data_IF_937683400290
#
_entry.id   IF_937683400290
#
_cell.length_a   1.000
_cell.length_b   1.000
_cell.length_c   1.000
_cell.angle_alpha   90.00
_cell.angle_beta   90.00
_cell.angle_gamma   90.00
#
_symmetry.space_group_name_H-M   'P 1'
#
loop_
_entity.id
_entity.type
_entity.pdbx_description
1 polymer ?
#
# COMPACT_ATOMS: atom_id res chain seq x y z
N UNK A 1 -17.99 16.77 16.02
CA UNK A 1 -16.85 16.08 15.05
C UNK A 1 -15.59 16.60 15.53
N UNK A 2 -14.86 16.39 15.56
CA UNK A 2 -13.31 17.77 15.29
C UNK A 2 -13.29 18.27 13.85
N UNK A 3 -13.12 19.65 14.46
CA UNK A 3 -12.28 20.47 13.26
C UNK A 3 -11.81 20.12 12.20
N UNK A 4 -10.77 18.78 12.07
CA UNK A 4 -9.41 18.06 11.37
C UNK A 4 -10.53 17.17 10.85
N UNK A 5 -11.64 16.82 11.14
CA UNK A 5 -12.57 16.03 10.03
C UNK A 5 -13.44 16.10 9.52
N UNK A 6 -14.05 17.79 9.91
CA UNK A 6 -14.73 18.69 9.21
C UNK A 6 -14.25 19.12 7.76
N UNK A 7 -12.86 19.16 7.94
CA UNK A 7 -11.85 19.37 6.94
C UNK A 7 -11.44 18.41 5.97
N UNK A 8 -11.29 17.25 6.54
CA UNK A 8 -10.68 16.21 5.59
C UNK A 8 -12.40 15.89 4.98
N UNK A 9 -13.40 15.75 5.63
CA UNK A 9 -14.90 15.39 4.50
C UNK A 9 -14.65 15.93 3.19
N UNK A 10 -14.63 17.70 3.97
CA UNK A 10 -14.49 18.40 2.33
C UNK A 10 -13.46 18.22 1.23
N UNK A 11 -12.47 17.83 1.48
CA UNK A 11 -11.20 17.44 0.36
C UNK A 11 -12.13 16.35 0.00
N UNK A 12 -12.40 15.42 0.78
CA UNK A 12 -13.27 13.95 0.18
C UNK A 12 -14.40 14.30 -0.83
N UNK A 13 -15.39 15.14 -0.58
CA UNK A 13 -16.76 15.94 -1.05
C UNK A 13 -16.10 16.23 -2.48
N UNK A 14 -15.09 16.84 -2.18
CA UNK A 14 -14.64 18.20 -3.52
C UNK A 14 -13.86 16.95 -4.52
N UNK A 15 -12.90 15.85 -3.88
CA UNK A 15 -12.18 15.60 -5.01
C UNK A 15 -11.59 16.11 -5.99
N UNK A 16 -10.21 15.96 -6.10
CA UNK A 16 -9.26 16.69 -7.41
C UNK A 16 -8.34 15.57 -7.77
N UNK A 17 -8.61 15.62 -9.03
CA UNK A 17 -7.42 15.09 -10.17
C UNK A 17 -7.30 16.22 -10.91
N UNK A 18 -5.41 15.20 -10.73
CA UNK A 18 -4.83 15.58 -11.50
C UNK A 18 -4.05 14.84 -12.85
N UNK A 19 -4.24 15.15 -13.72
CA UNK A 19 -3.89 14.12 -14.80
C UNK A 19 -2.60 13.69 -14.82
N UNK A 20 -2.30 12.70 -14.41
CA UNK A 20 -0.82 12.24 -15.10
C UNK A 20 -0.18 12.32 -13.48
N UNK A 21 -0.93 12.99 -12.32
CA UNK A 21 -0.65 12.99 -11.17
C UNK A 21 -1.13 12.02 -9.34
N UNK A 22 -0.60 11.33 -9.76
CA UNK A 22 -1.21 10.05 -8.34
C UNK A 22 -0.67 10.99 -7.49
N UNK A 23 0.00 11.34 -7.02
CA UNK A 23 0.42 11.98 -5.70
C UNK A 23 -0.38 13.21 -5.52
N UNK A 24 -0.56 14.20 -6.04
CA UNK A 24 -1.00 15.16 -6.13
C UNK A 24 -2.76 15.49 -5.98
N UNK A 25 -3.19 14.43 -7.23
CA UNK A 25 -5.03 13.96 -6.77
C UNK A 25 -5.13 13.58 -5.00
N UNK A 26 -6.51 14.08 -5.05
CA UNK A 26 -7.19 14.06 -3.17
C UNK A 26 -8.66 13.74 -3.33
N UNK A 27 -8.89 13.05 -2.40
CA UNK A 27 -10.40 12.87 -2.68
C UNK A 27 -10.76 11.04 -3.25
N UNK A 28 -9.21 10.57 -3.68
CA UNK A 28 -9.09 9.69 -4.51
C UNK A 28 -9.30 8.19 -3.79
N UNK A 29 -10.38 7.01 -3.81
CA UNK A 29 -10.21 6.26 -3.46
C UNK A 29 -8.33 5.29 -3.89
N UNK A 30 -7.40 5.13 -2.60
CA UNK A 30 -6.37 3.93 -3.43
C UNK A 30 -6.64 2.40 -2.56
N UNK A 31 -6.00 1.60 -3.42
CA UNK A 31 -5.67 0.62 -2.32
C UNK A 31 -5.12 0.48 -0.84
N UNK A 32 -3.88 1.88 -1.07
CA UNK A 32 -3.56 2.03 0.19
C UNK A 32 -4.27 2.48 1.35
N UNK A 33 -5.28 3.55 1.08
CA UNK A 33 -6.76 4.03 1.70
C UNK A 33 -6.91 2.71 2.41
N UNK A 34 -7.64 1.90 1.25
CA UNK A 34 -8.54 0.97 1.03
C UNK A 34 -8.04 -0.06 2.84
N UNK A 35 -6.45 -0.60 2.80
CA UNK A 35 -6.08 -1.35 3.58
C UNK A 35 -6.13 -0.42 4.95
N UNK A 36 -5.60 1.13 5.18
CA UNK A 36 -5.84 1.96 6.39
C UNK A 36 -7.37 1.94 6.90
N UNK A 37 -8.43 2.26 5.95
CA UNK A 37 -10.18 2.33 6.55
C UNK A 37 -10.16 0.58 6.83
N UNK A 38 -9.75 -0.31 6.68
CA UNK A 38 -10.33 -1.47 7.35
C UNK A 38 -9.35 -1.23 8.80
N UNK A 39 -8.37 -1.17 8.68
CA UNK A 39 -7.56 -0.75 10.30
C UNK A 39 -8.15 0.34 10.79
N UNK A 40 -8.41 1.68 10.75
CA UNK A 40 -8.96 2.38 10.98
C UNK A 40 -9.74 3.63 10.47
N UNK A 41 -11.25 3.32 10.50
CA UNK A 41 -12.07 4.37 9.59
C UNK A 41 -11.34 5.70 9.47
N UNK A 42 -11.56 6.45 10.99
CA UNK A 42 -11.29 8.05 11.52
C UNK A 42 -9.86 8.50 11.11
N UNK A 43 -9.32 7.28 11.41
CA UNK A 43 -7.75 7.24 11.12
C UNK A 43 -7.25 7.72 9.25
N UNK A 44 -7.88 7.11 9.21
CA UNK A 44 -7.21 6.45 7.25
C UNK A 44 -8.34 8.08 6.60
N UNK A 45 -9.12 8.60 6.98
CA UNK A 45 -10.37 9.66 6.52
C UNK A 45 -9.18 10.97 6.24
N UNK A 46 -9.04 11.09 7.67
CA UNK A 46 -8.02 12.08 8.38
C UNK A 46 -6.19 12.12 6.92
N UNK A 47 -6.25 10.82 7.79
CA UNK A 47 -4.31 11.10 6.86
C UNK A 47 -3.89 11.07 5.13
N UNK A 48 -5.15 10.29 4.20
CA UNK A 48 -5.72 10.52 2.93
C UNK A 48 -6.08 11.78 2.26
N UNK A 49 -6.68 12.60 3.46
CA UNK A 49 -7.47 13.70 2.84
C UNK A 49 -6.30 14.37 2.84
N UNK A 50 -5.37 14.77 3.94
CA UNK A 50 -3.70 15.38 3.94
C UNK A 50 -4.09 16.94 4.46
N UNK A 51 -5.30 17.12 5.32
CA UNK A 51 -5.39 18.67 5.40
C UNK A 51 -4.84 19.10 6.66
N UNK A 52 -3.37 17.98 7.28
CA UNK A 52 -2.48 17.93 7.58
C UNK A 52 -0.94 17.95 7.22
N UNK A 53 -0.34 18.67 7.05
CA UNK A 53 1.03 17.71 7.02
C UNK A 53 1.69 16.48 7.13
N UNK A 54 1.95 15.56 6.30
CA UNK A 54 2.34 14.23 6.65
C UNK A 54 3.84 14.04 7.69
N UNK A 55 3.20 14.40 9.57
CA UNK A 55 4.28 14.10 10.28
C UNK A 55 5.06 12.73 9.58
N UNK A 56 4.96 12.09 9.19
CA UNK A 56 5.34 10.71 8.66
C UNK A 56 6.94 10.60 9.09
N UNK A 57 7.07 10.44 10.45
CA UNK A 57 8.66 9.68 10.35
C UNK A 57 9.40 9.07 9.25
N UNK A 58 10.67 9.13 9.10
CA UNK A 58 11.50 8.96 7.54
C UNK A 58 10.80 6.92 7.94
N UNK A 59 10.77 6.43 6.78
CA UNK A 59 10.42 5.05 6.77
C UNK A 59 11.64 4.43 5.94
N UNK A 60 12.76 4.23 6.25
CA UNK A 60 13.78 3.19 5.82
C UNK A 60 13.45 2.06 5.13
N UNK A 61 11.81 1.39 5.19
CA UNK A 61 11.45 0.43 3.78
C UNK A 61 10.84 1.43 2.21
N UNK A 62 10.06 1.86 2.96
CA UNK A 62 9.92 2.94 1.99
C UNK A 62 10.89 3.58 0.87
N UNK A 63 12.31 3.90 1.86
CA UNK A 63 12.87 4.54 0.95
C UNK A 63 13.96 3.54 0.28
N UNK A 64 14.03 2.50 0.56
CA UNK A 64 14.94 1.19 -0.06
C UNK A 64 14.21 1.13 -1.52
N UNK A 65 12.62 0.96 -0.97
CA UNK A 65 11.27 0.84 -2.09
C UNK A 65 11.61 1.77 -3.41
N UNK A 66 12.00 2.72 -3.02
CA UNK A 66 11.62 4.15 -3.92
C UNK A 66 13.16 3.84 -4.57
N UNK A 67 14.32 3.62 -3.81
CA UNK A 67 15.37 3.63 -4.42
C UNK A 67 15.75 2.62 -5.18
N UNK A 68 15.15 1.34 -5.29
CA UNK A 68 15.27 0.14 -5.88
C UNK A 68 14.95 0.65 -7.45
N UNK A 69 13.70 1.03 -7.24
CA UNK A 69 12.83 1.47 -8.19
C UNK A 69 13.22 2.40 -9.05
N UNK A 70 13.46 3.26 -8.79
CA UNK A 70 14.14 4.13 -9.83
C UNK A 70 15.62 3.87 -9.99
N UNK A 71 16.12 3.10 -9.56
CA UNK A 71 17.31 2.10 -10.78
C UNK A 71 16.64 1.28 -11.52
N UNK A 72 15.70 0.90 -11.28
CA UNK A 72 14.87 -0.45 -12.26
C UNK A 72 14.42 0.27 -13.18
N UNK A 73 13.63 0.97 -13.28
CA UNK A 73 13.19 1.52 -14.04
C UNK A 73 13.18 2.99 -14.67
N UNK A 74 13.96 3.61 -13.97
CA UNK A 74 14.37 5.12 -14.36
C UNK A 74 15.63 5.23 -14.84
N UNK A 75 16.13 6.15 -15.30
CA UNK A 75 17.83 6.62 -15.78
C UNK A 75 18.60 7.63 -14.32
N UNK A 76 19.60 7.40 -14.64
CA UNK A 76 20.62 8.19 -13.58
C UNK A 76 20.13 9.54 -12.80
N UNK A 77 19.55 10.31 -13.96
CA UNK A 77 18.62 11.11 -13.41
C UNK A 77 17.52 11.32 -12.46
N UNK A 78 16.84 10.41 -12.89
CA UNK A 78 15.60 9.86 -11.78
C UNK A 78 16.07 9.34 -10.55
N UNK A 79 16.85 8.25 -10.53
CA UNK A 79 17.64 7.91 -9.36
C UNK A 79 18.41 9.10 -8.80
N UNK A 80 19.04 9.83 -9.82
CA UNK A 80 19.93 10.75 -8.53
C UNK A 80 18.31 12.21 -7.46
N UNK A 81 17.49 11.66 -8.50
CA UNK A 81 16.17 12.90 -8.03
C UNK A 81 16.21 12.49 -6.51
N UNK A 82 15.65 10.95 -6.31
CA UNK A 82 15.30 9.91 -5.52
C UNK A 82 16.11 10.15 -4.45
N UNK A 83 17.45 9.81 -4.76
CA UNK A 83 18.96 10.17 -3.57
C UNK A 83 18.79 11.58 -3.16
N UNK A 84 18.13 13.17 -3.42
CA UNK A 84 18.27 13.79 -3.12
C UNK A 84 17.34 13.86 -2.51
N UNK A 85 15.95 13.18 -2.82
CA UNK A 85 14.75 13.07 -2.01
C UNK A 85 15.14 12.96 -0.51
N UNK A 86 15.81 11.99 -0.14
CA UNK A 86 16.12 11.41 0.93
C UNK A 86 17.54 11.67 1.47
N UNK A 87 18.22 12.57 1.25
CA UNK A 87 19.43 13.14 1.49
C UNK A 87 20.27 13.00 2.68
N UNK A 88 19.04 13.53 3.71
CA UNK A 88 19.03 13.84 5.17
C UNK A 88 19.71 12.15 6.00
N UNK A 89 18.57 11.37 5.25
CA UNK A 89 18.45 10.50 6.20
C UNK A 89 19.45 9.26 5.44
N UNK A 90 20.11 8.85 4.21
CA UNK A 90 21.05 8.37 3.67
C UNK A 90 22.53 8.45 3.72
N UNK A 91 22.67 9.38 4.11
CA UNK A 91 23.89 9.99 4.40
C UNK A 91 24.27 9.83 5.84
N UNK A 92 26.19 9.57 6.43
CA UNK A 92 26.57 9.44 8.00
C UNK A 92 26.73 10.93 7.53
N UNK A 93 27.80 11.19 9.26
CA UNK A 93 27.95 12.57 9.61
C UNK A 93 28.85 12.14 8.73
N UNK A 94 29.44 11.49 8.51
CA UNK A 94 31.09 11.58 7.78
C UNK A 94 30.75 11.78 6.41
N UNK A 95 29.92 11.82 5.77
CA UNK A 95 29.20 11.76 4.64
C UNK A 95 29.03 10.76 3.41
N UNK A 96 29.51 9.47 3.81
CA UNK A 96 29.27 8.06 3.72
C UNK A 96 27.79 7.74 3.44
N UNK A 97 27.25 7.10 2.61
CA UNK A 97 26.10 6.44 2.61
C UNK A 97 25.92 5.10 3.22
N UNK A 98 24.80 5.39 4.10
CA UNK A 98 24.14 4.11 5.07
C UNK A 98 24.24 2.62 4.38
N UNK A 99 24.68 1.86 4.69
CA UNK A 99 25.02 0.02 4.13
C UNK A 99 23.85 0.22 3.46
N UNK A 100 22.56 0.18 4.46
CA UNK A 100 20.96 0.28 3.66
C UNK A 100 21.05 0.64 2.22
N UNK A 101 21.26 2.24 2.48
CA UNK A 101 21.21 2.57 0.89
C UNK A 101 22.55 2.53 -0.17
N UNK A 102 23.49 1.78 0.20
CA UNK A 102 24.77 0.92 -0.51
C UNK A 102 23.93 0.18 -1.14
N UNK A 103 23.40 -0.88 -0.69
CA UNK A 103 23.11 -2.38 -0.70
C UNK A 103 21.08 -2.08 -1.67
N UNK A 104 20.93 -0.94 -1.91
CA UNK A 104 19.96 -0.76 -3.08
C UNK A 104 20.41 -1.36 -4.29
N UNK A 105 21.34 -0.68 -4.50
CA UNK A 105 22.20 -0.95 -5.92
C UNK A 105 22.29 -2.35 -6.29
N UNK A 106 22.72 -3.18 -5.20
CA UNK A 106 22.75 -4.63 -5.05
C UNK A 106 21.22 -5.19 -5.80
N UNK A 107 19.86 -4.40 -4.72
CA UNK A 107 19.19 -5.40 -5.27
C UNK A 107 18.86 -5.11 -6.61
N UNK A 108 18.80 -3.55 -6.76
CA UNK A 108 18.33 -3.67 -8.26
C UNK A 108 19.14 -4.26 -9.28
N UNK A 109 20.47 -3.94 -9.04
CA UNK A 109 21.67 -5.10 -10.16
C UNK A 109 21.39 -6.56 -10.02
N UNK A 110 20.86 -6.91 -9.01
CA UNK A 110 20.24 -8.47 -8.62
C UNK A 110 18.98 -9.17 -9.77
N UNK A 111 18.34 -7.89 -10.00
CA UNK A 111 16.90 -7.87 -10.85
C UNK A 111 17.63 -7.87 -12.04
N UNK A 112 18.33 -6.50 -12.45
CA UNK A 112 18.67 -6.61 -13.90
C UNK A 112 19.97 -7.21 -14.40
N UNK A 113 20.21 -8.17 -13.56
CA UNK A 113 21.05 -9.51 -13.65
C UNK A 113 20.37 -10.22 -15.26
N UNK A 114 18.95 -10.46 -15.32
CA UNK A 114 18.46 -11.69 -14.93
C UNK A 114 17.86 -10.90 -17.00
N UNK A 115 18.15 -11.26 -18.08
CA UNK A 115 18.23 -10.76 -19.47
C UNK A 115 16.39 -10.94 -19.72
N UNK A 116 15.69 -11.58 -18.96
CA UNK A 116 14.21 -11.86 -19.38
C UNK A 116 13.76 -10.85 -18.89
N UNK A 117 13.91 -10.39 -17.45
CA UNK A 117 13.60 -9.23 -16.82
C UNK A 117 13.69 -8.04 -17.62
N UNK A 118 15.11 -8.15 -17.53
CA UNK A 118 15.90 -6.43 -18.21
C UNK A 118 14.99 -6.79 -19.96
N UNK A 119 14.67 -7.42 -20.37
CA UNK A 119 13.98 -7.49 -21.88
C UNK A 119 12.43 -7.04 -21.83
N UNK A 120 11.90 -7.66 -20.75
CA UNK A 120 10.41 -7.30 -20.72
C UNK A 120 10.38 -5.82 -20.18
N UNK A 121 10.92 -5.36 -19.15
CA UNK A 121 11.03 -3.57 -18.78
C UNK A 121 11.63 -2.87 -19.28
N UNK A 122 12.40 -3.39 -20.36
CA UNK A 122 12.99 -2.60 -21.53
C UNK A 122 11.97 -2.30 -23.33
N UNK A 123 11.35 -3.41 -23.02
CA UNK A 123 10.81 -3.39 -24.02
C UNK A 123 9.40 -2.32 -24.41
N UNK A 124 9.02 -2.03 -26.22
CA UNK A 124 8.96 -0.91 -27.01
C UNK A 124 7.29 -1.19 -25.93
N UNK A 125 6.76 0.23 -26.01
CA UNK A 125 5.47 0.10 -25.36
C UNK A 125 5.44 0.32 -23.69
N UNK A 126 7.13 0.18 -23.23
CA UNK A 126 6.79 0.43 -21.65
C UNK A 126 6.85 1.45 -21.28
N UNK A 127 5.61 1.61 -20.02
CA UNK A 127 5.43 2.57 -19.51
C UNK A 127 5.67 2.54 -18.13
N UNK A 128 6.51 3.42 -17.15
CA UNK A 128 6.92 3.59 -15.64
C UNK A 128 6.05 4.69 -15.22
N UNK A 129 5.91 4.25 -13.13
CA UNK A 129 5.05 5.19 -13.23
C UNK A 129 3.46 5.65 -13.40
N UNK A 130 2.79 4.36 -14.17
CA UNK A 130 1.33 4.62 -14.76
C UNK A 130 0.54 5.01 -14.42
N UNK A 131 -0.03 6.41 -13.45
CA UNK A 131 -1.40 6.60 -13.07
C UNK A 131 -2.70 6.00 -13.56
N UNK A 132 -3.09 5.95 -13.38
CA UNK A 132 -4.44 5.11 -13.95
C UNK A 132 -5.84 5.78 -12.67
N UNK A 133 -6.61 6.59 -13.22
CA UNK A 133 -7.82 7.04 -12.29
C UNK A 133 -8.90 6.40 -13.36
N UNK A 134 -10.03 5.95 -12.09
CA UNK A 134 -11.50 4.99 -12.43
C UNK A 134 -12.49 4.78 -11.16
N UNK A 135 -13.80 4.29 -12.14
CA UNK A 135 -14.46 4.11 -11.15
C UNK A 135 -14.91 3.27 -10.74
N UNK A 136 -14.82 3.04 -9.22
CA UNK A 136 -14.99 1.59 -8.72
C UNK A 136 -16.23 1.49 -7.48
N UNK A 137 -17.11 0.77 -7.66
CA UNK A 137 -18.75 0.69 -7.04
C UNK A 137 -19.31 2.05 -7.08
N UNK A 138 -19.12 3.20 -7.68
CA UNK A 138 -19.66 4.69 -7.94
C UNK A 138 -18.74 5.73 -6.70
N UNK A 139 -17.33 4.83 -6.66
CA UNK A 139 -16.47 6.37 -6.03
C UNK A 139 -15.25 5.96 -7.32
N UNK A 140 -14.48 7.42 -6.94
CA UNK A 140 -13.38 7.45 -7.78
C UNK A 140 -12.51 7.16 -7.56
N UNK A 141 -11.44 5.84 -7.86
CA UNK A 141 -10.42 5.65 -7.42
C UNK A 141 -9.11 6.06 -8.11
N UNK A 142 -8.03 5.87 -7.67
CA UNK A 142 -6.82 6.25 -8.16
C UNK A 142 -5.55 4.34 -7.95
N UNK A 143 -4.54 4.84 -8.91
CA UNK A 143 -3.78 3.88 -8.87
C UNK A 143 -2.20 4.03 -9.67
N UNK A 144 -1.42 3.68 -9.31
CA UNK A 144 0.02 3.78 -10.05
C UNK A 144 0.99 2.24 -9.71
N UNK A 145 0.91 2.13 -11.63
CA UNK A 145 1.13 1.08 -11.96
C UNK A 145 3.05 0.75 -11.88
N UNK A 146 3.90 0.65 -11.05
CA UNK A 146 5.44 0.67 -11.75
C UNK A 146 5.95 0.66 -13.18
N UNK A 147 5.34 -0.14 -13.42
CA UNK A 147 5.43 -0.54 -14.62
C UNK A 147 4.37 -1.60 -15.42
N UNK A 148 4.00 -0.78 -16.45
CA UNK A 148 2.70 -1.13 -17.47
C UNK A 148 3.29 -1.11 -19.16
N UNK A 149 2.29 -2.37 -19.50
CA UNK A 149 2.57 -2.57 -20.80
C UNK A 149 1.55 -2.83 -21.74
N UNK A 150 1.04 -2.13 -22.69
CA UNK A 150 -0.30 -1.92 -23.24
C UNK A 150 -0.15 -3.22 -24.32
N UNK A 151 0.97 -3.18 -25.35
CA UNK A 151 0.94 -4.26 -26.16
C UNK A 151 1.34 -5.39 -25.50
N UNK A 152 1.86 -5.55 -24.37
CA UNK A 152 2.09 -7.18 -23.89
C UNK A 152 0.75 -7.64 -22.64
N UNK A 153 -0.27 -6.65 -22.72
CA UNK A 153 -1.47 -5.94 -21.64
C UNK A 153 -0.46 -6.87 -20.04
N UNK A 154 0.41 -6.69 -20.12
CA UNK A 154 0.66 -6.87 -18.16
C UNK A 154 1.06 -5.56 -17.71
N UNK A 155 1.18 -5.45 -16.17
CA UNK A 155 0.99 -4.76 -15.38
C UNK A 155 2.31 -5.58 -14.38
N UNK A 156 3.17 -4.95 -13.77
CA UNK A 156 3.70 -5.09 -12.89
C UNK A 156 4.25 -4.19 -11.50
N UNK A 157 4.43 -4.41 -10.93
CA UNK A 157 4.67 -4.14 -9.42
C UNK A 157 6.03 -4.53 -8.57
N UNK A 158 6.89 -3.75 -8.29
CA UNK A 158 8.29 -4.23 -8.13
C UNK A 158 8.37 -4.46 -6.20
N UNK A 159 8.30 -4.85 -5.54
CA UNK A 159 8.31 -5.17 -4.25
C UNK A 159 9.89 -5.38 -3.30
N UNK A 160 10.55 -5.08 -2.58
CA UNK A 160 11.35 -5.38 -1.58
C UNK A 160 11.21 -6.47 -0.38
N UNK A 161 11.63 -7.05 -0.37
CA UNK A 161 11.32 -8.04 1.09
C UNK A 161 12.42 -8.24 2.39
N UNK A 162 11.84 -8.16 3.05
CA UNK A 162 12.89 -8.48 4.57
C UNK A 162 13.42 -10.00 4.21
N UNK A 163 12.29 -10.92 4.25
CA UNK A 163 12.21 -12.19 4.20
C UNK A 163 12.51 -13.07 2.55
N UNK A 164 12.80 -14.55 2.81
CA UNK A 164 12.88 -15.21 1.66
C UNK A 164 11.65 -15.54 1.32
N UNK A 165 11.68 -16.17 -0.36
CA UNK A 165 10.36 -16.34 -0.75
C UNK A 165 9.52 -17.76 -0.08
N UNK A 166 10.84 -18.65 0.19
CA UNK A 166 10.51 -19.81 1.31
C UNK A 166 9.76 -19.87 2.90
N UNK A 167 10.31 -18.22 3.15
CA UNK A 167 10.13 -18.14 4.66
C UNK A 167 8.36 -17.92 4.95
N UNK A 168 7.92 -18.47 5.71
CA UNK A 168 6.44 -17.98 6.13
C UNK A 168 6.40 -17.01 7.72
N UNK A 169 5.24 -16.27 7.31
CA UNK A 169 4.99 -15.53 8.46
C UNK A 169 3.53 -16.15 9.48
N UNK A 170 3.76 -15.64 10.29
CA UNK A 170 2.22 -16.18 11.41
C UNK A 170 0.92 -15.96 10.68
N UNK A 171 0.72 -17.19 10.59
CA UNK A 171 -1.54 -17.14 10.07
C UNK A 171 -2.17 -17.54 11.03
N UNK A 172 -2.94 -16.10 11.68
CA UNK A 172 -4.05 -16.54 13.01
C UNK A 172 -4.48 -17.50 12.83
N UNK A 173 -5.52 -17.38 11.32
CA UNK A 173 -6.55 -18.23 10.87
C UNK A 173 -6.48 -19.92 11.09
N UNK A 174 -4.95 -20.27 10.49
CA UNK A 174 -4.63 -21.84 10.53
C UNK A 174 -3.77 -21.65 11.80
N UNK A 175 -3.64 -21.03 12.93
CA UNK A 175 -2.44 -21.26 14.35
C UNK A 175 -1.44 -21.41 13.85
N UNK A 176 -0.68 -21.01 12.77
CA UNK A 176 0.66 -21.66 12.24
C UNK A 176 1.55 -20.67 11.18
N UNK A 177 3.12 -20.88 10.81
CA UNK A 177 4.08 -20.22 10.68
C UNK A 177 4.37 -21.28 9.57
N UNK A 178 4.27 -22.26 9.85
CA UNK A 178 5.28 -23.75 8.48
C UNK A 178 4.67 -23.71 7.07
N UNK A 179 5.15 -24.17 6.40
CA UNK A 179 5.42 -24.09 5.16
C UNK A 179 3.60 -24.83 4.02
N UNK A 180 3.03 -24.83 5.26
CA UNK A 180 1.13 -25.45 5.01
C UNK A 180 0.40 -24.00 5.03
N UNK A 181 0.47 -23.71 6.57
CA UNK A 181 -0.47 -23.27 7.58
C UNK A 181 0.08 -21.79 7.18
N UNK A 182 1.25 -21.25 7.22
CA UNK A 182 1.87 -19.89 7.10
C UNK A 182 1.63 -19.09 5.79
N UNK A 183 1.57 -18.19 6.32
CA UNK A 183 1.41 -16.64 5.28
C UNK A 183 2.38 -16.52 4.43
N UNK A 184 2.08 -16.62 3.01
CA UNK A 184 3.33 -16.49 1.86
C UNK A 184 3.72 -14.41 2.03
N UNK A 185 4.56 -14.11 1.43
CA UNK A 185 5.04 -12.71 1.03
C UNK A 185 3.69 -12.42 0.63
N UNK A 186 3.02 -13.09 -0.32
CA UNK A 186 2.12 -12.76 -1.06
C UNK A 186 0.81 -12.34 -0.47
N UNK A 187 0.61 -13.34 0.50
CA UNK A 187 -0.66 -13.49 1.37
C UNK A 187 -0.84 -12.23 2.50
N UNK A 188 0.74 -12.11 3.48
CA UNK A 188 1.01 -10.93 4.11
C UNK A 188 0.71 -9.80 3.82
N UNK A 189 0.80 -9.34 2.76
CA UNK A 189 0.94 -7.81 2.37
C UNK A 189 -0.10 -7.63 1.39
N UNK A 190 -1.46 -9.02 1.60
CA UNK A 190 -2.73 -8.89 0.45
C UNK A 190 -2.35 -8.26 -0.53
N UNK A 191 -1.49 -8.65 -1.33
CA UNK A 191 -1.02 -8.14 -2.52
C UNK A 191 -2.36 -9.00 -3.64
N UNK A 192 -2.96 -10.11 -3.49
CA UNK A 192 -4.07 -10.01 -4.07
C UNK A 192 -5.42 -9.09 -4.51
N UNK A 193 -5.22 -8.57 -3.18
CA UNK A 193 -6.47 -7.62 -3.00
C UNK A 193 -5.87 -6.17 -3.94
N UNK A 194 -4.24 -5.96 -3.95
CA UNK A 194 -3.83 -5.06 -4.69
C UNK A 194 -3.84 -4.73 -6.20
N UNK A 195 -3.37 -6.27 -6.59
CA UNK A 195 -2.88 -6.66 -7.80
C UNK A 195 -4.55 -6.51 -8.78
N UNK A 196 -5.84 -7.22 -7.88
CA UNK A 196 -7.10 -7.15 -8.75
C UNK A 196 -7.43 -5.70 -8.40
N UNK A 197 -7.62 -4.76 -7.45
CA UNK A 197 -7.56 -3.10 -8.16
C UNK A 197 -7.14 -3.03 -9.26
N UNK A 198 -5.87 -3.13 -9.00
CA UNK A 198 -5.18 -2.94 -10.23
C UNK A 198 -5.81 -3.34 -11.68
N UNK A 199 -5.89 -4.47 -11.47
CA UNK A 199 -6.30 -5.26 -12.66
C UNK A 199 -7.66 -4.61 -13.11
N UNK A 200 -8.82 -4.01 -12.41
CA UNK A 200 -9.92 -3.39 -12.83
C UNK A 200 -9.88 -2.03 -13.38
N UNK A 201 -8.60 -1.33 -12.39
CA UNK A 201 -8.62 -0.33 -13.08
C UNK A 201 -8.02 0.18 -14.50
N UNK A 202 -6.85 -1.35 -14.74
CA UNK A 202 -6.40 -0.81 -15.89
C UNK A 202 -7.53 -1.36 -17.13
N UNK A 203 -8.34 -2.29 -16.46
CA UNK A 203 -9.65 -2.93 -17.36
C UNK A 203 -10.75 -1.99 -17.89
N UNK A 204 -10.74 -0.89 -16.99
CA UNK A 204 -12.12 0.32 -16.88
C UNK A 204 -11.55 1.64 -18.12
N UNK A 205 -10.25 1.23 -17.92
CA UNK A 205 -9.43 2.55 -19.01
C UNK A 205 -8.65 2.41 -20.20
N UNK A 206 -8.31 0.89 -20.78
CA UNK A 206 -8.04 0.91 -21.47
C UNK A 206 -8.89 -0.75 -22.05
N UNK A 207 -9.86 -1.43 -21.92
CA UNK A 207 -10.55 -2.00 -22.44
C UNK A 207 -9.96 -3.63 -22.33
N UNK A 208 -9.26 -4.00 -21.58
CA UNK A 208 -8.59 -5.44 -21.38
C UNK A 208 -7.72 -5.70 -20.22
N UNK A 209 -8.13 -6.95 -19.75
CA UNK A 209 -7.28 -7.41 -18.03
C UNK A 209 -6.22 -8.02 -18.78
N UNK A 210 -5.44 -6.69 -17.43
CA UNK A 210 -3.81 -7.44 -17.70
C UNK A 210 -3.67 -8.16 -17.03
N UNK A 211 -2.45 -9.03 -17.21
CA UNK A 211 -1.92 -10.02 -16.71
C UNK A 211 -1.29 -9.05 -15.25
N UNK A 212 -1.33 -9.39 -13.91
CA UNK A 212 -0.73 -8.91 -12.76
C UNK A 212 0.56 -9.57 -12.38
N UNK A 213 1.23 -8.56 -12.27
CA UNK A 213 2.73 -9.39 -12.10
C UNK A 213 3.36 -8.69 -10.44
N UNK A 214 4.15 -9.30 -9.79
CA UNK A 214 4.95 -8.88 -8.57
C UNK A 214 6.14 -9.09 -8.96
N UNK A 215 7.30 -8.62 -9.79
CA UNK A 215 8.55 -8.37 -9.62
C UNK A 215 9.01 -8.02 -8.04
N UNK A 216 9.91 -9.01 -7.22
CA UNK A 216 10.71 -9.15 -6.09
C UNK A 216 11.70 -9.54 -5.88
N UNK A 217 12.58 -8.90 -5.19
CA UNK A 217 13.94 -8.98 -4.60
C UNK A 217 13.68 -9.08 -3.00
N UNK A 218 14.51 -10.29 -2.90
CA UNK A 218 14.78 -10.43 -1.32
C UNK A 218 15.75 -9.89 -0.28
N UNK A 219 15.84 -8.84 0.29
CA UNK A 219 16.88 -8.13 0.92
C UNK A 219 17.88 -9.19 1.54
N UNK A 220 17.23 -10.12 2.01
CA UNK A 220 17.84 -11.34 2.70
C UNK A 220 18.87 -11.92 2.56
N UNK A 221 18.50 -12.52 0.78
CA UNK A 221 19.34 -13.44 -0.28
C UNK A 221 20.18 -12.80 -1.45
N UNK A 222 18.94 -12.01 -1.60
CA UNK A 222 19.60 -11.39 -3.05
C UNK A 222 18.77 -12.23 -4.58
N UNK A 223 17.66 -12.70 -4.04
CA UNK A 223 17.11 -13.72 -5.09
C UNK A 223 15.92 -12.78 -5.50
N UNK A 224 15.74 -13.31 -6.42
CA UNK A 224 14.78 -12.33 -7.51
C UNK A 224 13.49 -13.43 -7.79
N UNK A 225 12.43 -13.17 -7.88
CA UNK A 225 11.17 -13.85 -8.07
C UNK A 225 10.21 -12.97 -8.90
N UNK A 226 9.67 -13.58 -9.86
CA UNK A 226 8.23 -12.47 -10.72
C UNK A 226 6.99 -13.51 -10.89
N UNK A 227 6.06 -13.12 -9.79
CA UNK A 227 5.05 -13.93 -9.56
C UNK A 227 3.87 -13.42 -10.74
N UNK A 228 3.16 -14.13 -10.96
CA UNK A 228 1.90 -14.32 -12.10
C UNK A 228 0.78 -14.20 -11.17
N UNK A 229 -0.24 -13.60 -11.21
CA UNK A 229 -1.34 -13.66 -10.65
C UNK A 229 -2.29 -14.35 -11.81
N UNK A 230 -2.53 -15.65 -11.90
CA UNK A 230 -3.05 -16.63 -12.87
C UNK A 230 -4.75 -16.82 -12.36
N UNK A 231 -4.80 -16.86 -11.45
CA UNK A 231 -6.44 -17.47 -10.36
C UNK A 231 -7.05 -15.85 -10.58
N UNK A 232 -7.86 -15.82 -11.79
CA UNK A 232 -8.87 -14.79 -12.11
C UNK A 232 -9.80 -14.75 -11.03
N UNK A 233 -10.62 -15.86 -11.01
CA UNK A 233 -11.75 -15.95 -10.02
C UNK A 233 -11.30 -15.60 -8.24
N UNK A 234 -10.30 -16.00 -8.06
CA UNK A 234 -9.81 -15.45 -7.05
C UNK A 234 -9.38 -13.86 -6.92
N UNK A 235 -9.08 -12.92 -8.11
CA UNK A 235 -9.02 -12.05 -8.30
C UNK A 235 -10.52 -11.33 -8.49
N UNK A 236 -11.59 -11.85 -8.88
CA UNK A 236 -12.35 -11.11 -8.79
C UNK A 236 -13.31 -11.48 -8.01
N UNK A 237 -13.23 -12.19 -6.73
CA UNK A 237 -13.18 -11.98 -5.49
C UNK A 237 -12.63 -11.06 -4.83
N UNK A 238 -11.66 -11.33 -4.80
CA UNK A 238 -10.78 -9.62 -3.97
C UNK A 238 -11.86 -8.84 -4.18
N UNK A 239 -11.87 -8.37 -5.48
CA UNK A 239 -12.79 -7.09 -5.42
C UNK A 239 -14.31 -7.13 -4.89
N UNK A 240 -15.03 -8.47 -5.78
CA UNK A 240 -16.47 -8.64 -5.02
C UNK A 240 -16.29 -8.67 -3.17
N UNK A 241 -15.11 -8.52 -2.38
CA UNK A 241 -15.24 -8.46 -0.85
C UNK A 241 -14.89 -7.11 -0.48
N UNK A 242 -14.60 -6.41 -1.80
CA UNK A 242 -14.61 -4.49 -1.42
C UNK A 242 -16.00 -3.85 -1.54
N UNK A 243 -17.03 -4.66 -2.09
CA UNK A 243 -18.06 -3.87 -1.81
C UNK A 243 -18.53 -3.35 -0.81
N UNK A 244 -18.76 -4.10 0.06
CA UNK A 244 -19.42 -3.68 1.49
C UNK A 244 -18.39 -2.61 1.88
N UNK A 245 -17.08 -2.67 2.13
CA UNK A 245 -16.16 -1.64 2.34
C UNK A 245 -16.33 -0.50 1.67
N UNK A 246 -16.77 -0.22 0.25
CA UNK A 246 -16.88 0.79 -0.70
C UNK A 246 -18.15 1.20 -0.12
N UNK A 247 -19.19 0.61 0.41
CA UNK A 247 -20.57 0.94 1.07
C UNK A 247 -20.04 1.62 1.98
N UNK A 248 -19.39 1.13 2.97
CA UNK A 248 -19.00 1.97 4.26
C UNK A 248 -18.17 3.22 4.12
N UNK A 249 -17.48 3.23 3.19
CA UNK A 249 -16.66 4.57 2.38
C UNK A 249 -17.24 5.53 2.10
N UNK A 250 -18.45 5.36 1.44
CA UNK A 250 -19.72 5.97 0.86
C UNK A 250 -20.40 6.85 2.29
N UNK A 251 -20.51 6.26 3.02
CA UNK A 251 -21.55 6.71 4.09
C UNK A 251 -20.76 7.62 5.02
N UNK A 252 -19.31 6.67 5.11
CA UNK A 252 -18.51 7.93 6.04
C UNK A 252 -17.89 9.26 5.22
N UNK A 253 -17.63 9.17 3.73
CA UNK A 253 -17.10 10.19 3.57
C UNK A 253 -18.14 11.42 3.13
N UNK A 254 -19.39 10.63 3.05
CA UNK A 254 -20.30 11.91 2.75
C UNK A 254 -20.58 12.71 4.15
N UNK A 255 -20.66 11.73 5.26
CA UNK A 255 -20.97 12.24 6.66
C UNK A 255 -22.07 12.21 6.89
N UNK A 256 -22.89 10.63 6.30
CA UNK A 256 -23.78 10.27 6.41
C UNK A 256 -23.51 9.01 8.22
N UNK A 257 -22.27 9.03 8.18
CA UNK A 257 -22.14 7.97 9.17
C UNK A 257 -20.70 8.08 9.97
N UNK A 258 -20.69 8.36 10.93
CA UNK A 258 -19.21 8.55 11.90
C UNK A 258 -18.12 7.43 11.62
N UNK A 259 -17.34 7.77 11.24
CA UNK A 259 -16.23 7.11 10.96
C UNK A 259 -15.65 6.38 12.54
N UNK A 260 -15.16 5.25 12.90
CA UNK A 260 -14.98 4.04 13.93
C UNK A 260 -13.33 4.68 14.52
N UNK A 261 -13.44 4.67 15.56
CA UNK A 261 -12.31 5.18 15.67
C UNK A 261 -11.58 3.41 16.77
N UNK A 262 -10.44 3.51 16.37
CA UNK A 262 -9.24 2.25 16.76
C UNK A 262 -8.73 2.85 18.23
N UNK A 263 -8.73 3.64 18.90
CA UNK A 263 -8.18 4.32 19.95
C UNK A 263 -6.75 4.06 19.92
N UNK A 264 -6.05 3.60 19.19
CA UNK A 264 -4.46 3.42 19.41
C UNK A 264 -3.51 4.14 18.40
N UNK A 265 -4.17 4.12 17.17
CA UNK A 265 -3.62 4.96 16.24
C UNK A 265 -3.41 6.44 16.08
N UNK A 266 -2.27 7.01 16.35
CA UNK A 266 -1.87 8.72 16.20
C UNK A 266 -3.23 9.63 16.34
N UNK A 267 -3.90 9.41 14.95
CA UNK A 267 -5.03 10.35 14.86
C UNK A 267 -5.92 10.13 15.20
N UNK A 268 -6.59 8.79 15.81
CA UNK A 268 -7.42 8.35 16.85
C UNK A 268 -6.94 9.47 18.45
N UNK A 269 -5.48 9.32 19.00
CA UNK A 269 -5.03 9.54 20.54
C UNK A 269 -4.83 10.65 19.95
N UNK A 270 -4.40 11.64 19.16
CA UNK A 270 -4.43 13.22 19.48
C UNK A 270 -5.69 13.62 18.71
N UNK A 271 -6.98 13.39 18.90
CA UNK A 271 -8.05 13.51 18.69
C UNK A 271 -8.69 12.94 19.68
N UNK A 272 -8.54 12.18 20.94
CA UNK A 272 -9.37 11.82 21.68
C UNK A 272 -9.84 13.04 22.96
N UNK A 273 -11.06 13.30 23.48
CA UNK A 273 -11.46 13.92 24.34
C UNK A 273 -11.94 12.94 25.75
N UNK A 274 -11.42 13.40 26.63
CA UNK A 274 -12.18 12.15 28.19
C UNK A 274 -13.19 13.38 28.65
N UNK A 275 -13.87 12.42 28.13
CA UNK A 275 -15.78 12.70 28.62
C UNK A 275 -16.08 13.04 29.75
N UNK A 276 -15.07 11.82 30.47
CA UNK A 276 -15.89 11.27 32.12
C UNK A 276 -14.50 10.18 32.93
N UNK A 277 -14.86 9.91 33.49
CA UNK A 277 -14.07 8.73 34.41
C UNK A 277 -14.91 7.48 34.03
N UNK A 278 -13.77 6.55 33.64
CA UNK A 278 -14.37 4.89 33.83
C UNK A 278 -14.03 4.42 35.09
N UNK A 279 -14.83 3.99 35.41
CA UNK A 279 -15.28 2.68 36.49
C UNK A 279 -13.72 1.95 36.26
N UNK A 280 -13.08 1.50 37.49
CA UNK A 280 -12.16 0.47 37.45
C UNK A 280 -12.65 -0.76 37.11
N UNK A 281 -13.96 -0.96 37.96
CA UNK A 281 -14.99 -2.37 37.37
C UNK A 281 -15.53 -2.14 36.17
N UNK A 282 -15.30 -1.32 35.28
CA UNK A 282 -15.68 -1.42 34.32
C UNK A 282 -14.94 -1.87 32.98
N UNK A 283 -13.51 -1.52 33.08
CA UNK A 283 -12.46 -1.24 32.70
C UNK A 283 -11.80 -3.15 33.22
N UNK A 284 -12.02 -3.52 34.19
CA UNK A 284 -11.44 -5.04 34.43
C UNK A 284 -12.46 -5.44 35.34
N UNK A 285 -13.43 -6.01 34.82
CA UNK A 285 -14.58 -7.27 34.92
C UNK A 285 -14.21 -7.99 36.15
N UNK A 286 -14.03 -8.33 37.26
CA UNK A 286 -13.76 -9.21 37.64
C UNK A 286 -14.89 -10.84 36.72
N UNK A 287 -13.54 -11.36 36.29
CA UNK A 287 -13.95 -12.93 36.00
C UNK A 287 -14.19 -13.65 37.26
N UNK A 288 -15.22 -13.79 37.84
CA UNK A 288 -15.37 -14.81 38.53
C UNK A 288 -15.87 -16.10 38.15
N UNK A 289 -14.59 -17.10 38.37
CA UNK A 289 -14.88 -18.79 37.88
C UNK A 289 -16.35 -18.91 38.21
N UNK A 290 -17.26 -19.99 37.27
CA UNK A 290 -18.23 -20.68 37.65
C UNK A 290 -18.53 -21.87 38.31
N UNK A 291 -17.17 -22.16 39.35
CA UNK A 291 -17.48 -23.52 40.14
C UNK A 291 -17.11 -22.96 41.59
N UNK A 292 -17.15 -21.04 41.79
CA UNK A 292 -17.29 -20.82 42.85
C UNK A 292 -19.00 -20.55 43.60
N UNK A 293 -19.77 -21.18 42.94
CA UNK A 293 -21.53 -21.17 43.25
C UNK A 293 -21.67 -22.59 43.68
#
# INVERSE_FOLDING_TARGET
MSDIYDKALEVWQRGQVIKDDYHSSTGLISNSFIKAFKKCEFGAVIEYARVEPSDTEFNQNYAIGHLVEAQVFEDEAGFQKMVNRYKDNIYQKNGNLYKWAEDCKLYAESILRHDTIKRLLRSESSVYHKTVIFDLYGLKCKMEADYFNENKQIEVDLKTTAKSFSERSWNPAMNSKDKIGGLTFIDEYDYHQQRAFYQVGIESVYGFKPTPHILAVSKKNMSVRMFGFDDQVRLDRRIQLLKPVFEKIKEVISGEQEPEKCEECPKCVANEKITGVIAVSQYCPEIIPEDEY
#
